data_IF_666967766596
#
_entry.id   IF_666967766596
#
_cell.length_a   1.000
_cell.length_b   1.000
_cell.length_c   1.000
_cell.angle_alpha   90.00
_cell.angle_beta   90.00
_cell.angle_gamma   90.00
#
_symmetry.space_group_name_H-M   'P 1'
#
loop_
_entity.id
_entity.type
_entity.pdbx_description
1 polymer ?
#
# COMPACT_ATOMS: atom_id res chain seq x y z
N UNK A 1 -5.58 6.84 15.47
CA UNK A 1 -4.61 5.20 15.89
C UNK A 1 -3.15 5.73 14.66
N UNK A 2 -2.29 5.25 15.16
CA UNK A 2 -0.86 5.43 14.55
C UNK A 2 -0.52 4.42 13.85
N UNK A 3 -0.73 4.95 12.19
CA UNK A 3 -0.06 4.13 11.51
C UNK A 3 1.05 2.53 11.48
N UNK A 4 1.22 1.60 11.48
CA UNK A 4 2.04 0.21 11.28
C UNK A 4 3.02 0.51 9.95
N UNK A 5 4.14 0.65 9.81
CA UNK A 5 5.18 1.22 9.06
C UNK A 5 6.08 0.05 8.70
N UNK A 6 6.09 -0.08 7.57
CA UNK A 6 6.94 -1.48 7.14
C UNK A 6 7.70 -1.11 6.13
N UNK A 7 9.26 -0.80 5.94
CA UNK A 7 10.31 -0.93 4.68
C UNK A 7 9.66 -2.20 3.94
N UNK A 8 9.52 -1.83 2.91
CA UNK A 8 9.24 -2.65 1.47
C UNK A 8 10.65 -2.23 0.14
N UNK A 9 10.65 -3.24 -0.53
CA UNK A 9 11.44 -2.91 -1.84
C UNK A 9 10.37 -3.51 -3.19
N UNK A 10 10.30 -2.95 -3.84
CA UNK A 10 9.98 -2.64 -5.55
C UNK A 10 10.14 -4.36 -5.43
N UNK A 11 9.25 -5.23 -5.95
CA UNK A 11 9.09 -6.39 -6.58
C UNK A 11 8.84 -7.55 -5.02
N UNK A 12 8.33 -6.88 -3.90
CA UNK A 12 8.36 -8.25 -3.15
C UNK A 12 6.97 -8.00 -3.34
N UNK A 13 6.84 -9.47 -2.81
CA UNK A 13 5.07 -9.10 -2.09
C UNK A 13 4.80 -9.00 -1.05
N UNK A 14 3.50 -8.49 -0.41
CA UNK A 14 2.87 -8.32 0.46
C UNK A 14 2.03 -9.21 0.65
N UNK A 15 1.97 -9.65 2.28
CA UNK A 15 0.77 -10.70 2.43
C UNK A 15 0.78 -11.46 3.45
N UNK A 16 -0.16 -12.02 4.55
CA UNK A 16 0.23 -12.35 5.71
C UNK A 16 1.18 -12.63 6.66
N UNK A 17 2.09 -12.08 7.30
CA UNK A 17 3.01 -12.02 7.66
C UNK A 17 4.48 -11.33 6.88
N UNK A 18 4.34 -11.02 6.13
CA UNK A 18 5.24 -10.40 5.02
C UNK A 18 4.88 -9.10 4.12
N UNK A 19 5.61 -8.12 5.12
CA UNK A 19 6.73 -8.15 5.90
C UNK A 19 6.28 -8.71 7.15
N UNK A 20 7.09 -8.76 8.38
CA UNK A 20 6.43 -9.30 9.51
C UNK A 20 5.78 -8.43 10.24
N UNK A 21 4.36 -8.84 10.60
CA UNK A 21 3.24 -7.95 11.43
C UNK A 21 2.48 -7.41 10.02
N UNK A 22 2.65 -7.33 8.34
CA UNK A 22 1.68 -6.89 7.65
C UNK A 22 1.29 -7.97 6.96
N UNK A 23 0.09 -7.44 5.93
CA UNK A 23 -0.53 -8.54 4.90
C UNK A 23 -2.37 -8.55 5.80
N UNK A 24 -2.43 -7.96 6.98
CA UNK A 24 -3.66 -8.50 7.79
C UNK A 24 -3.99 -6.60 8.11
N UNK A 25 -5.28 -6.22 8.24
CA UNK A 25 -6.09 -5.25 8.76
C UNK A 25 -6.50 -5.94 10.15
N UNK A 26 -6.21 -6.12 11.25
CA UNK A 26 -6.15 -6.94 12.37
C UNK A 26 -7.41 -6.50 13.43
N UNK A 27 -7.61 -5.00 13.15
CA UNK A 27 -8.71 -4.14 13.71
C UNK A 27 -8.80 -3.61 13.19
N UNK A 28 -10.56 -2.91 13.57
CA UNK A 28 -11.03 -1.75 12.89
C UNK A 28 -10.52 -0.57 12.76
N UNK A 29 -10.46 -0.12 11.41
CA UNK A 29 -9.40 1.61 10.91
C UNK A 29 -8.01 1.32 11.23
N UNK A 30 -7.18 0.13 11.13
CA UNK A 30 -5.81 -0.40 10.91
C UNK A 30 -5.45 0.35 9.83
N UNK A 31 -4.38 1.17 9.68
CA UNK A 31 -3.78 1.28 8.34
C UNK A 31 -2.07 1.20 8.31
N UNK A 32 -1.94 0.54 7.51
CA UNK A 32 -0.53 -0.10 7.25
C UNK A 32 0.25 0.55 6.56
N UNK A 33 1.59 1.17 5.86
CA UNK A 33 2.20 2.16 5.47
C UNK A 33 3.47 1.11 4.84
N UNK A 34 3.74 1.22 4.09
CA UNK A 34 4.76 0.63 2.95
C UNK A 34 5.71 1.62 2.41
N UNK A 35 6.69 2.00 3.06
CA UNK A 35 8.03 2.84 2.40
C UNK A 35 8.58 1.75 1.51
N UNK A 36 9.14 2.54 0.54
CA UNK A 36 9.81 1.84 -0.75
C UNK A 36 10.75 3.33 -1.30
N UNK A 37 11.78 2.82 -1.79
CA UNK A 37 12.54 3.92 -2.90
C UNK A 37 12.30 4.08 -4.26
N UNK A 38 11.97 5.02 -5.16
CA UNK A 38 11.52 4.38 -6.43
C UNK A 38 12.21 3.40 -7.27
N UNK A 39 13.73 3.56 -6.94
CA UNK A 39 14.76 2.77 -7.28
C UNK A 39 14.62 3.61 -8.63
N UNK A 40 14.00 4.59 -9.25
CA UNK A 40 14.40 5.15 -11.14
C UNK A 40 13.06 4.82 -11.35
N UNK A 41 12.35 4.24 -10.81
CA UNK A 41 10.69 4.04 -11.16
C UNK A 41 9.79 4.96 -11.58
N UNK A 42 9.36 5.26 -12.75
CA UNK A 42 8.21 6.13 -13.14
C UNK A 42 6.83 5.43 -12.58
N UNK A 43 6.43 4.35 -11.93
CA UNK A 43 5.25 4.12 -11.74
C UNK A 43 5.52 3.08 -10.68
N UNK A 44 4.73 2.60 -9.55
CA UNK A 44 4.19 0.89 -9.70
C UNK A 44 3.11 0.40 -10.21
N UNK A 45 3.57 -1.25 -10.23
CA UNK A 45 2.22 -2.04 -10.49
C UNK A 45 2.41 -2.56 -8.99
N UNK A 46 0.67 -2.77 -8.94
CA UNK A 46 -0.08 -4.13 -7.76
C UNK A 46 -0.69 -5.07 -8.67
N UNK A 47 -0.15 -5.82 -8.87
CA UNK A 47 -0.53 -7.70 -9.21
C UNK A 47 -0.96 -8.17 -8.06
N UNK A 48 -2.08 -9.10 -8.72
CA UNK A 48 -2.64 -10.38 -7.82
C UNK A 48 -3.25 -9.79 -6.67
N UNK A 49 -4.19 -8.50 -6.56
CA UNK A 49 -4.63 -7.65 -5.45
C UNK A 49 -5.63 -8.65 -4.72
N UNK A 50 -5.72 -9.52 -3.62
CA UNK A 50 -6.45 -10.39 -2.97
C UNK A 50 -7.19 -9.55 -1.51
N UNK A 51 -8.17 -10.18 -1.24
CA UNK A 51 -8.91 -9.93 0.63
C UNK A 51 -10.59 -9.23 -0.07
N UNK A 52 -10.68 -8.28 1.06
CA UNK A 52 -11.78 -7.57 1.17
C UNK A 52 -11.86 -6.60 -0.32
N UNK A 53 -10.95 -6.80 -1.73
CA UNK A 53 -11.01 -5.89 -3.14
C UNK A 53 -12.09 -4.61 -2.66
N UNK A 54 -12.72 -4.60 -2.58
CA UNK A 54 -13.67 -3.65 -2.73
C UNK A 54 -14.04 -2.33 -1.18
N UNK A 55 -13.19 -3.28 -0.39
CA UNK A 55 -13.50 -2.46 0.91
C UNK A 55 -12.19 -2.10 1.59
N UNK A 56 -11.01 -3.11 1.23
CA UNK A 56 -9.46 -2.17 1.27
C UNK A 56 -9.08 -1.91 0.56
N UNK A 57 -8.39 -0.50 0.36
CA UNK A 57 -8.05 0.54 -0.33
C UNK A 57 -6.50 0.74 -0.53
N UNK A 58 -5.98 0.97 -1.72
CA UNK A 58 -4.45 1.43 -1.42
C UNK A 58 -4.33 3.03 -2.17
N UNK A 59 -3.36 4.09 -1.26
CA UNK A 59 -2.98 4.90 -1.93
C UNK A 59 -1.40 5.62 -1.42
N UNK A 60 -1.02 5.96 -2.66
CA UNK A 60 0.40 6.33 -2.82
C UNK A 60 0.71 7.52 -2.94
N UNK A 61 1.52 8.15 -2.12
CA UNK A 61 1.96 9.41 -1.47
C UNK A 61 3.32 9.34 -1.32
N UNK A 62 3.89 10.36 -1.60
CA UNK A 62 5.49 10.65 -0.89
C UNK A 62 5.49 10.19 0.43
N UNK A 63 6.75 9.46 0.49
CA UNK A 63 7.09 9.05 1.98
C UNK A 63 6.59 9.93 3.30
N UNK A 64 7.38 11.61 3.00
CA UNK A 64 7.16 12.32 3.67
C UNK A 64 5.83 13.29 4.05
N UNK A 65 4.57 12.36 3.16
CA UNK A 65 3.15 12.87 3.63
C UNK A 65 3.07 12.39 5.04
N UNK A 66 3.00 13.33 6.21
CA UNK A 66 2.34 12.98 7.38
C UNK A 66 0.93 12.77 7.80
N UNK A 67 -0.12 13.01 6.91
CA UNK A 67 -2.07 13.06 7.03
C UNK A 67 -2.34 11.68 6.35
N UNK A 68 -1.15 10.68 7.03
CA UNK A 68 -1.84 9.03 6.62
C UNK A 68 -3.42 9.09 6.66
N UNK A 69 -4.08 9.41 7.93
CA UNK A 69 -5.07 9.14 8.13
C UNK A 69 -6.69 9.68 7.36
N UNK A 70 -6.13 10.86 6.36
CA UNK A 70 -6.92 11.54 6.10
C UNK A 70 -6.25 11.52 4.00
N UNK A 71 -5.70 10.33 3.58
CA UNK A 71 -4.99 10.06 2.42
C UNK A 71 -6.80 10.25 1.46
N UNK A 72 -6.76 11.16 0.35
CA UNK A 72 -7.36 11.18 -0.53
C UNK A 72 -7.83 10.41 -1.67
N UNK A 73 -6.43 9.67 -1.96
CA UNK A 73 -6.86 8.79 -3.26
C UNK A 73 -6.89 7.27 -3.39
N UNK A 74 -7.40 6.71 -2.58
CA UNK A 74 -8.30 5.28 -2.67
C UNK A 74 -8.54 4.64 -4.12
N UNK A 75 -7.66 3.76 -3.85
CA UNK A 75 -7.86 2.84 -5.02
C UNK A 75 -8.19 1.74 -4.84
N UNK A 76 -9.64 0.96 -5.19
CA UNK A 76 -9.84 -0.86 -4.61
C UNK A 76 -8.56 -1.72 -4.45
N UNK A 77 -8.29 -2.68 -3.95
CA UNK A 77 -7.12 -3.55 -4.05
C UNK A 77 -7.56 -4.27 -5.38
N UNK A 78 -8.94 -4.81 -6.02
CA UNK A 78 -9.37 -5.09 -6.60
C UNK A 78 -8.15 -5.39 -8.01
N UNK A 79 -7.75 -6.28 -8.31
CA UNK A 79 -7.04 -6.86 -9.58
C UNK A 79 -5.58 -6.28 -9.61
N UNK A 80 -5.42 -5.77 -10.87
CA UNK A 80 -3.98 -5.26 -11.05
C UNK A 80 -4.15 -4.13 -11.55
N UNK A 81 -3.23 -3.04 -11.02
CA UNK A 81 -3.29 -1.66 -11.44
C UNK A 81 -1.89 -0.67 -11.34
N UNK A 82 -1.92 0.18 -12.27
CA UNK A 82 -1.09 0.87 -11.70
C UNK A 82 -0.49 1.93 -11.18
N UNK A 83 -0.09 3.05 -10.67
CA UNK A 83 0.16 3.61 -9.61
C UNK A 83 1.30 4.80 -10.06
N UNK A 84 0.90 6.03 -10.66
CA UNK A 84 2.01 6.67 -11.02
C UNK A 84 2.86 7.43 -10.12
N UNK A 85 4.30 7.29 -10.29
CA UNK A 85 5.58 8.00 -9.26
C UNK A 85 5.17 9.72 -9.43
N UNK A 86 4.83 10.60 -8.81
CA UNK A 86 4.65 11.39 -8.94
C UNK A 86 6.15 12.24 -9.92
N UNK A 87 7.35 12.19 -9.05
CA UNK A 87 8.56 12.52 -9.48
C UNK A 87 9.49 11.90 -9.91
N UNK A 88 9.16 10.39 -10.12
CA UNK A 88 9.97 8.99 -10.84
C UNK A 88 11.55 9.04 -9.54
N UNK A 89 11.62 9.78 -8.90
CA UNK A 89 13.05 9.44 -7.58
C UNK A 89 12.06 10.17 -6.17
N UNK A 90 12.81 9.56 -5.66
CA UNK A 90 12.81 9.59 -4.02
C UNK A 90 12.42 8.49 -3.30
N UNK A 91 11.70 8.49 -1.86
CA UNK A 91 11.23 7.94 -1.14
C UNK A 91 9.19 7.76 -1.16
N UNK A 92 8.66 7.21 -1.24
CA UNK A 92 7.10 7.05 -1.81
C UNK A 92 6.75 5.58 -0.82
N UNK A 93 5.27 6.06 -0.03
CA UNK A 93 4.51 5.24 0.90
C UNK A 93 3.42 4.92 0.07
N UNK A 94 3.25 3.86 0.23
CA UNK A 94 2.29 2.93 0.07
C UNK A 94 0.87 2.40 1.17
N UNK A 95 0.44 3.26 1.18
CA UNK A 95 -0.84 3.29 2.61
C UNK A 95 -1.81 1.99 2.29
N UNK A 96 -2.13 1.25 3.16
CA UNK A 96 -3.25 0.15 2.96
C UNK A 96 -4.02 0.39 4.05
N UNK A 97 -5.70 0.35 4.12
CA UNK A 97 -6.35 0.91 5.19
C UNK A 97 -7.84 0.37 4.50
N UNK A 98 -9.28 0.67 5.30
CA UNK A 98 -10.56 0.18 5.13
C UNK A 98 -11.27 1.54 5.42
N UNK A 99 -11.88 2.39 4.47
CA UNK A 99 -12.83 3.48 4.69
C UNK A 99 -14.21 2.85 5.80
N UNK A 100 -14.61 1.45 5.33
CA UNK A 100 -15.50 0.94 6.27
C UNK A 100 -15.21 -0.02 7.32
N UNK A 101 -14.00 -0.20 7.73
CA UNK A 101 -13.36 -0.74 8.80
C UNK A 101 -13.10 -2.13 8.64
N UNK A 102 -13.15 -2.44 7.32
CA UNK A 102 -13.06 -3.99 7.30
C UNK A 102 -11.96 -4.03 7.81
N UNK A 103 -12.18 -5.53 8.76
CA UNK A 103 -10.63 -6.38 9.09
C UNK A 103 -10.73 -7.65 8.32
N UNK A 104 -9.21 -8.09 7.83
CA UNK A 104 -9.40 -9.16 7.41
C UNK A 104 -7.48 -9.49 6.61
N UNK A 105 -7.28 -10.59 6.07
CA UNK A 105 -5.88 -10.53 5.28
C UNK A 105 -6.22 -9.46 3.98
N UNK A 106 -5.17 -9.00 3.64
CA UNK A 106 -4.78 -9.07 2.54
C UNK A 106 -3.37 -8.80 1.85
N UNK A 107 -3.28 -8.83 0.27
CA UNK A 107 -2.67 -9.46 -0.29
C UNK A 107 -1.92 -8.90 -1.25
N UNK A 108 -0.54 -8.69 -2.05
CA UNK A 108 -0.56 -8.13 -3.63
C UNK A 108 0.67 -8.23 -3.83
N UNK A 109 1.38 -8.39 -4.89
CA UNK A 109 2.54 -7.97 -5.33
C UNK A 109 3.14 -6.65 -5.63
N UNK A 110 4.24 -5.87 -5.56
CA UNK A 110 4.27 -4.90 -5.62
C UNK A 110 6.05 -4.86 -6.64
N UNK A 111 5.22 -4.32 -8.12
CA UNK A 111 6.07 -4.03 -9.29
C UNK A 111 6.35 -3.11 -9.46
N UNK A 112 7.38 -3.15 -10.18
CA UNK A 112 8.14 -2.16 -10.97
C UNK A 112 6.90 -1.86 -12.30
N UNK A 113 6.59 -0.15 -12.59
CA UNK A 113 5.75 0.02 -13.65
C UNK A 113 6.71 1.06 -14.17
N UNK A 114 5.65 0.94 -15.47
CA UNK A 114 6.81 1.67 -16.24
C UNK A 114 5.57 3.02 -17.30
#
# INVERSE_FOLDING_TARGET
MKPRTFPVTIGMKIEEGTPAGAGRLDVPGRIDRFEFDSDGATAIKIVGGTGACTAIELELVDAAYADIANARQPVPLCGDFDMALSNGDGKYALIVRSNSAKTGPYAFQLVRGG
#
